data_IF_363385028719
#
_entry.id   IF_363385028719
#
_cell.length_a   1.000
_cell.length_b   1.000
_cell.length_c   1.000
_cell.angle_alpha   90.00
_cell.angle_beta   90.00
_cell.angle_gamma   90.00
#
_symmetry.space_group_name_H-M   'P 1'
#
loop_
_entity.id
_entity.type
_entity.pdbx_description
1 polymer ?
#
# COMPACT_ATOMS: atom_id res chain seq x y z
N UNK A 1 2.61 6.75 13.66
CA UNK A 1 3.51 5.88 11.92
C UNK A 1 4.15 6.70 11.29
N UNK A 2 5.39 6.87 11.29
CA UNK A 2 6.31 8.08 10.38
C UNK A 2 5.68 7.95 8.64
N UNK A 3 5.07 8.88 8.19
CA UNK A 3 4.52 8.69 6.65
C UNK A 3 5.74 8.55 6.00
N UNK A 4 7.18 9.60 6.24
CA UNK A 4 8.47 9.75 5.27
C UNK A 4 8.75 8.33 5.64
N UNK A 5 9.14 7.82 6.81
CA UNK A 5 9.83 6.27 7.33
C UNK A 5 8.77 5.28 5.55
N UNK A 6 7.70 5.45 6.03
CA UNK A 6 6.75 4.41 5.20
C UNK A 6 6.70 4.55 3.92
N UNK A 7 7.08 5.77 3.66
CA UNK A 7 7.22 6.08 1.77
C UNK A 7 8.84 5.78 1.57
N UNK A 8 9.61 5.52 2.22
CA UNK A 8 10.52 4.98 1.85
C UNK A 8 11.07 3.74 2.44
N UNK A 9 10.49 2.94 3.20
CA UNK A 9 9.65 1.42 2.51
C UNK A 9 9.81 1.28 1.63
N UNK A 10 8.12 1.72 0.84
CA UNK A 10 7.87 1.52 -0.53
C UNK A 10 8.82 1.46 -1.39
N UNK A 11 9.37 2.73 -1.48
CA UNK A 11 10.54 2.83 -2.61
C UNK A 11 11.73 1.66 -2.61
N UNK A 12 12.18 1.43 -1.14
CA UNK A 12 13.25 0.47 -1.03
C UNK A 12 12.47 -0.93 -1.99
N UNK A 13 11.47 -1.14 -1.52
CA UNK A 13 10.77 -2.65 -1.98
C UNK A 13 10.08 -2.32 -3.08
N UNK A 14 9.71 -0.89 -3.73
CA UNK A 14 9.87 -1.15 -5.50
C UNK A 14 11.30 -1.12 -6.04
N UNK A 15 12.10 -0.96 -5.37
CA UNK A 15 13.49 -0.93 -6.30
C UNK A 15 13.95 -2.57 -6.11
N UNK A 16 13.69 -3.30 -5.09
CA UNK A 16 13.75 -4.68 -5.17
C UNK A 16 13.19 -5.75 -5.98
N UNK A 17 11.81 -5.12 -6.01
CA UNK A 17 10.65 -5.53 -7.00
C UNK A 17 11.12 -5.42 -8.64
N UNK A 18 11.57 -4.28 -8.73
CA UNK A 18 12.49 -4.02 -10.00
C UNK A 18 13.34 -4.58 -10.10
N UNK A 19 14.38 -5.02 -9.70
CA UNK A 19 15.67 -5.91 -9.74
C UNK A 19 14.97 -7.17 -9.59
N UNK A 20 14.02 -7.90 -10.02
CA UNK A 20 13.36 -9.01 -10.21
C UNK A 20 13.96 -10.30 -9.21
N UNK A 21 14.45 -9.48 -8.11
CA UNK A 21 14.83 -10.80 -7.08
C UNK A 21 13.38 -11.24 -6.22
N UNK A 22 13.66 -12.05 -6.61
CA UNK A 22 11.75 -12.96 -6.87
C UNK A 22 12.00 -13.24 -4.95
N UNK A 23 12.65 -13.92 -4.15
CA UNK A 23 12.50 -14.52 -3.12
C UNK A 23 12.54 -13.03 -1.71
N UNK A 24 13.55 -12.25 -2.21
CA UNK A 24 13.55 -10.89 -1.54
C UNK A 24 12.72 -9.90 -1.81
N UNK A 25 12.65 -9.82 -2.66
CA UNK A 25 11.47 -8.82 -3.12
C UNK A 25 9.71 -9.38 -2.76
N UNK A 26 9.75 -10.38 -2.40
CA UNK A 26 8.43 -11.18 -2.05
C UNK A 26 8.24 -10.83 -0.51
N UNK A 27 9.19 -11.16 0.07
CA UNK A 27 9.69 -10.98 1.49
C UNK A 27 9.34 -9.83 1.86
N UNK A 28 10.30 -8.77 1.01
CA UNK A 28 10.00 -7.43 1.40
C UNK A 28 8.85 -6.95 1.33
N UNK A 29 7.70 -7.41 -0.05
CA UNK A 29 6.17 -6.78 -0.15
C UNK A 29 5.66 -7.50 0.71
N UNK A 30 5.94 -8.82 1.42
CA UNK A 30 4.96 -9.28 2.71
C UNK A 30 4.89 -9.04 3.82
N UNK A 31 6.18 -8.59 3.97
CA UNK A 31 6.33 -7.25 5.65
C UNK A 31 5.80 -6.20 5.23
N UNK A 32 5.84 -5.27 4.47
CA UNK A 32 4.98 -4.24 4.06
C UNK A 32 3.79 -4.30 3.81
N UNK A 33 3.26 -5.30 2.81
CA UNK A 33 1.40 -5.55 2.72
C UNK A 33 1.04 -5.82 4.37
N UNK A 34 1.67 -5.99 5.58
CA UNK A 34 0.90 -6.19 6.77
C UNK A 34 0.58 -4.75 7.53
N UNK A 35 2.00 -3.71 6.81
CA UNK A 35 2.21 -2.56 7.48
C UNK A 35 0.68 -1.31 6.83
N UNK A 36 0.63 -1.66 5.51
CA UNK A 36 -0.23 -1.48 4.85
C UNK A 36 -1.80 -1.87 4.84
N UNK A 37 -1.77 -3.18 5.40
CA UNK A 37 -3.38 -3.64 6.16
C UNK A 37 -3.96 -3.07 7.14
N UNK A 38 -2.75 -2.78 8.25
CA UNK A 38 -3.55 -1.58 9.31
C UNK A 38 -3.59 -0.14 8.79
N UNK A 39 -3.16 0.45 8.26
CA UNK A 39 -3.92 1.53 7.64
C UNK A 39 -5.35 1.47 6.57
N UNK A 40 -5.06 0.15 5.66
CA UNK A 40 -6.59 -0.07 5.10
C UNK A 40 -7.61 0.22 6.19
N UNK A 41 -7.60 -0.49 6.85
CA UNK A 41 -8.25 -1.33 8.24
C UNK A 41 -8.57 0.11 8.69
N UNK A 42 -7.78 1.35 8.73
CA UNK A 42 -7.76 2.08 9.71
C UNK A 42 -8.81 3.47 8.85
N UNK A 43 -7.93 3.76 8.06
CA UNK A 43 -9.48 4.04 6.72
C UNK A 43 -10.07 3.90 6.79
N UNK A 44 -10.90 2.45 6.46
CA UNK A 44 -12.17 1.95 6.35
C UNK A 44 -13.02 2.08 7.52
N UNK A 45 -11.79 2.40 8.85
CA UNK A 45 -12.99 1.82 9.91
C UNK A 45 -13.22 3.69 10.45
N UNK A 46 -12.14 4.21 10.37
CA UNK A 46 -12.32 6.27 10.21
C UNK A 46 -13.46 6.94 9.62
N UNK A 47 -14.12 6.94 10.32
CA UNK A 47 -15.60 7.75 9.84
C UNK A 47 -16.14 7.98 8.33
N UNK A 48 -16.27 6.90 8.39
CA UNK A 48 -17.00 6.16 6.60
C UNK A 48 -18.05 6.77 6.33
N UNK A 49 -18.34 7.90 7.11
CA UNK A 49 -19.77 8.29 6.36
C UNK A 49 -19.33 9.77 5.29
N UNK A 50 -18.32 10.15 5.22
CA UNK A 50 -17.81 11.54 4.40
C UNK A 50 -17.34 11.39 2.76
N UNK A 51 -16.93 10.03 3.05
CA UNK A 51 -15.77 9.64 1.62
C UNK A 51 -16.02 8.34 1.37
N UNK A 52 -17.39 7.89 1.27
CA UNK A 52 -17.34 6.66 0.69
C UNK A 52 -16.50 6.22 -0.45
N UNK A 53 -16.50 7.05 -1.64
CA UNK A 53 -15.39 6.75 -2.68
C UNK A 53 -14.10 6.65 -2.77
N UNK A 54 -13.29 7.14 -1.31
CA UNK A 54 -12.17 7.40 -1.41
C UNK A 54 -12.32 5.61 -0.64
N UNK A 55 -12.84 5.11 0.63
CA UNK A 55 -12.80 3.62 0.73
C UNK A 55 -13.23 2.99 0.15
N UNK A 56 -14.50 2.82 -1.10
CA UNK A 56 -13.93 2.15 -1.97
C UNK A 56 -12.92 1.80 -2.83
N UNK A 57 -12.34 3.00 -3.42
CA UNK A 57 -11.00 3.12 -4.13
C UNK A 57 -9.77 2.32 -3.26
N UNK A 58 -9.44 2.67 -1.80
CA UNK A 58 -8.35 2.35 -1.31
C UNK A 58 -8.63 0.99 -1.39
N UNK A 59 -9.73 0.54 -0.89
CA UNK A 59 -10.53 -0.86 -0.96
C UNK A 59 -9.90 -2.08 -2.27
N UNK A 60 -10.50 -1.76 -3.39
CA UNK A 60 -9.82 -2.05 -4.53
C UNK A 60 -8.37 -2.14 -4.75
N UNK A 61 -7.95 -0.98 -5.03
CA UNK A 61 -6.45 -1.20 -5.08
C UNK A 61 -5.73 -2.15 -4.41
N UNK A 62 -5.87 -1.96 -2.62
CA UNK A 62 -5.93 -3.18 -1.91
C UNK A 62 -5.67 -4.65 -2.47
N UNK A 63 -7.09 -4.83 -3.01
CA UNK A 63 -6.99 -5.98 -3.61
C UNK A 63 -6.18 -6.57 -5.13
N UNK A 64 -6.35 -5.24 -5.90
CA UNK A 64 -5.28 -5.53 -7.28
C UNK A 64 -3.95 -5.71 -6.63
N UNK A 65 -3.30 -4.92 -5.72
CA UNK A 65 -2.03 -5.74 -5.03
C UNK A 65 -1.73 -7.10 -4.37
N UNK A 66 -2.80 -7.16 -3.45
CA UNK A 66 -3.18 -8.67 -3.32
C UNK A 66 -2.55 -9.58 -3.95
N UNK A 67 -3.82 -9.45 -5.26
CA UNK A 67 -3.27 -10.22 -6.33
C UNK A 67 -2.58 -10.25 -7.16
N UNK A 68 -1.67 -9.23 -7.50
CA UNK A 68 -0.34 -9.19 -7.68
C UNK A 68 0.20 -10.16 -7.09
N UNK A 69 0.02 -10.00 -5.67
CA UNK A 69 1.40 -10.78 -4.58
C UNK A 69 0.90 -12.17 -4.82
N UNK A 70 -0.19 -12.73 -4.80
CA UNK A 70 -0.64 -14.13 -5.05
C UNK A 70 -0.11 -14.84 -6.29
N UNK A 71 -0.50 -14.09 -7.50
CA UNK A 71 -0.03 -14.68 -8.51
C UNK A 71 1.95 -13.96 -9.23
N UNK A 72 2.47 -14.04 -7.85
CA UNK A 72 3.45 -13.46 -7.80
C UNK A 72 4.33 -12.48 -8.90
N UNK A 73 3.47 -11.95 -9.10
CA UNK A 73 3.63 -10.58 -10.61
C UNK A 73 4.42 -9.64 -10.19
N UNK A 74 5.92 -9.41 -10.24
CA UNK A 74 7.13 -8.89 -9.38
C UNK A 74 6.81 -7.03 -9.90
N UNK A 75 6.87 -7.31 -10.80
CA UNK A 75 5.96 -5.49 -11.77
C UNK A 75 4.54 -5.10 -11.39
N UNK A 76 3.35 -5.84 -11.75
CA UNK A 76 2.10 -5.66 -10.69
C UNK A 76 2.21 -5.24 -9.31
N UNK A 77 3.30 -6.04 -8.47
CA UNK A 77 3.48 -5.42 -7.38
C UNK A 77 3.77 -4.42 -6.72
N UNK A 78 4.61 -4.17 -8.14
CA UNK A 78 5.54 -2.38 -7.89
C UNK A 78 5.07 -1.35 -7.91
N UNK A 79 4.62 -1.20 -9.24
CA UNK A 79 3.09 -0.60 -10.08
C UNK A 79 2.08 -0.30 -8.91
N UNK A 80 1.42 -1.51 -8.95
CA UNK A 80 0.06 -1.13 -7.30
C UNK A 80 0.73 -0.64 -6.29
N UNK A 81 2.10 -1.05 -5.72
CA UNK A 81 2.24 -0.93 -4.21
C UNK A 81 3.07 1.11 -4.17
N UNK A 82 3.45 1.43 -5.19
CA UNK A 82 3.65 2.90 -5.49
C UNK A 82 2.17 3.86 -5.23
N UNK A 83 1.56 3.60 -6.30
CA UNK A 83 -0.08 4.05 -6.59
C UNK A 83 -0.87 4.04 -5.18
N UNK A 84 -0.68 3.06 -4.65
CA UNK A 84 -1.45 3.11 -3.33
C UNK A 84 -0.82 3.19 -2.44
N UNK A 85 0.92 3.62 -2.15
CA UNK A 85 1.20 4.15 -0.91
C UNK A 85 1.31 5.28 -1.13
N UNK A 86 1.14 6.03 -2.57
CA UNK A 86 1.22 7.77 -2.60
C UNK A 86 -0.27 8.07 -2.20
N UNK A 87 -1.44 7.21 -2.31
CA UNK A 87 -3.03 7.60 -2.23
C UNK A 87 -3.12 7.29 -0.62
N UNK A 88 -2.68 6.00 -0.17
CA UNK A 88 -3.00 5.71 1.19
C UNK A 88 -2.54 6.89 2.39
N UNK A 89 -0.92 7.28 2.52
CA UNK A 89 -0.31 8.49 2.59
C UNK A 89 -1.12 9.60 2.58
N UNK A 90 -1.84 10.14 1.44
CA UNK A 90 -2.50 11.40 1.23
C UNK A 90 -3.61 11.31 2.15
N UNK A 91 -4.64 10.44 1.64
CA UNK A 91 -5.84 9.99 2.82
C UNK A 91 -5.61 9.96 4.32
N UNK A 92 -3.96 9.44 4.73
CA UNK A 92 -4.15 9.40 5.85
C UNK A 92 -3.46 10.69 6.72
N UNK A 93 -3.08 11.74 5.88
CA UNK A 93 -2.58 12.83 6.57
C UNK A 93 -3.55 13.32 6.31
N UNK A 94 -4.33 13.50 5.41
CA UNK A 94 -5.71 14.39 5.45
C UNK A 94 -6.84 14.17 6.97
N UNK A 95 -6.44 12.76 7.56
CA UNK A 95 -7.39 12.63 8.21
C UNK A 95 -6.45 12.68 9.47
N UNK A 96 -5.27 12.68 10.07
CA UNK A 96 -4.40 13.25 11.26
C UNK A 96 -4.76 14.56 11.07
N UNK A 97 -4.47 15.72 10.18
CA UNK A 97 -4.12 16.90 9.64
C UNK A 97 -5.44 17.93 9.77
N UNK A 98 -6.32 17.26 10.16
CA UNK A 98 -7.95 18.01 10.36
C UNK A 98 -7.92 18.92 11.61
#
# INVERSE_FOLDING_TARGET
MDIAALQSEIDEVSVILYQNREQEALRAAGELFGKLKIITDALISGKAGENQEIVLYVSAMYQTLYAAYERKDMLGIADCLQEYAMLATELYREMIGG
#
